data_IF_181668287237
#
_entry.id   IF_181668287237
#
_cell.length_a   1.000
_cell.length_b   1.000
_cell.length_c   1.000
_cell.angle_alpha   90.00
_cell.angle_beta   90.00
_cell.angle_gamma   90.00
#
_symmetry.space_group_name_H-M   'P 1'
#
loop_
_entity.id
_entity.type
_entity.pdbx_description
1 polymer ?
#
# COMPACT_ATOMS: atom_id res chain seq x y z
N UNK A 1 -5.57 -6.81 6.86
CA UNK A 1 -5.75 -5.40 6.51
C UNK A 1 -6.12 -4.53 4.98
N UNK A 2 -6.53 -5.43 4.28
CA UNK A 2 -6.94 -5.16 3.12
C UNK A 2 -8.78 -5.30 3.77
N UNK A 3 -8.66 -6.00 4.37
CA UNK A 3 -10.55 -6.72 4.80
C UNK A 3 -10.88 -5.45 5.50
N UNK A 4 -10.09 -4.83 6.71
CA UNK A 4 -10.45 -3.48 7.22
C UNK A 4 -10.22 -2.23 6.33
N UNK A 5 -9.48 -2.09 5.17
CA UNK A 5 -9.69 -1.13 4.32
C UNK A 5 -10.67 -0.81 3.06
N UNK A 6 -11.25 -2.14 2.97
CA UNK A 6 -12.75 -2.54 2.09
C UNK A 6 -13.90 -2.67 2.86
N UNK A 7 -13.46 -2.84 4.46
CA UNK A 7 -14.77 -1.99 5.35
C UNK A 7 -14.53 -0.33 5.30
N UNK A 8 -13.67 0.36 5.39
CA UNK A 8 -13.55 1.53 5.32
C UNK A 8 -14.33 1.77 3.87
N UNK A 9 -14.07 1.51 2.88
CA UNK A 9 -14.10 1.90 1.44
C UNK A 9 -15.61 1.60 1.28
N UNK A 10 -16.27 0.52 1.93
CA UNK A 10 -17.53 0.02 2.14
C UNK A 10 -18.90 1.09 2.77
N UNK A 11 -18.16 1.90 4.53
CA UNK A 11 -18.83 2.56 5.29
C UNK A 11 -18.50 3.93 5.22
N UNK A 12 -17.37 4.56 4.86
CA UNK A 12 -16.68 5.77 4.11
C UNK A 12 -17.02 6.28 3.23
N UNK A 13 -17.27 7.94 3.01
CA UNK A 13 -17.14 8.01 1.64
C UNK A 13 -15.56 8.35 1.15
N UNK A 14 -15.17 7.38 0.88
CA UNK A 14 -13.81 7.43 0.42
C UNK A 14 -13.99 7.42 -1.56
N UNK A 15 -12.93 8.03 -1.72
CA UNK A 15 -11.91 8.10 -3.23
C UNK A 15 -11.20 6.84 -3.39
N UNK A 16 -11.58 6.34 -3.61
CA UNK A 16 -10.77 4.77 -4.43
C UNK A 16 -9.84 5.12 -5.18
N UNK A 17 -9.41 6.18 -5.70
CA UNK A 17 -8.36 6.56 -6.73
C UNK A 17 -7.36 7.33 -5.97
N UNK A 18 -7.51 7.47 -4.50
CA UNK A 18 -7.04 8.58 -3.52
C UNK A 18 -6.26 8.15 -2.99
N UNK A 19 -6.30 6.57 -2.23
CA UNK A 19 -5.63 5.99 -1.08
C UNK A 19 -3.82 6.14 -0.97
N UNK A 20 -3.69 6.56 -0.50
CA UNK A 20 -2.24 6.00 -0.38
C UNK A 20 -2.17 5.66 0.85
N UNK A 21 -0.75 4.68 1.05
CA UNK A 21 0.03 3.61 1.89
C UNK A 21 1.23 4.08 2.28
N UNK A 22 1.34 4.42 3.32
CA UNK A 22 2.57 4.43 4.08
C UNK A 22 2.94 4.38 5.66
N UNK A 23 3.53 3.95 6.19
CA UNK A 23 4.36 3.45 7.78
C UNK A 23 5.84 3.13 8.17
N UNK A 24 6.23 3.65 9.02
CA UNK A 24 7.27 4.01 9.92
C UNK A 24 8.15 2.40 10.48
N UNK A 25 9.02 2.09 10.21
CA UNK A 25 10.14 1.24 10.31
C UNK A 25 9.41 -0.22 9.83
N UNK A 26 8.90 -1.28 11.15
CA UNK A 26 7.82 -2.57 10.91
C UNK A 26 6.35 -1.81 10.05
N UNK A 27 6.14 -0.63 10.09
CA UNK A 27 5.12 -0.03 9.47
C UNK A 27 5.48 -0.09 8.06
N UNK A 28 7.14 0.23 7.44
CA UNK A 28 7.39 0.47 6.11
C UNK A 28 7.77 -1.00 5.43
N UNK A 29 8.56 -2.08 6.53
CA UNK A 29 8.00 -3.43 5.80
C UNK A 29 6.79 -3.38 5.68
N UNK A 30 5.81 -3.08 6.28
CA UNK A 30 4.19 -3.66 5.78
C UNK A 30 3.66 -3.01 4.96
N UNK A 31 4.13 -1.62 4.57
CA UNK A 31 3.85 -0.78 3.24
C UNK A 31 3.98 -1.65 1.96
N UNK A 32 5.65 -1.63 1.87
CA UNK A 32 6.45 -2.57 0.85
C UNK A 32 5.64 -3.88 0.58
N UNK A 33 5.33 -4.66 1.53
CA UNK A 33 4.65 -5.82 1.52
C UNK A 33 3.17 -5.82 0.58
N UNK A 34 2.34 -4.78 1.42
CA UNK A 34 1.13 -4.84 1.34
C UNK A 34 0.86 -4.09 -0.60
N UNK A 35 1.87 -3.44 -0.46
CA UNK A 35 1.63 -2.73 -2.42
C UNK A 35 2.22 -3.61 -3.26
N UNK A 36 3.04 -4.45 -2.61
CA UNK A 36 3.42 -5.69 -3.92
C UNK A 36 2.74 -6.43 -3.90
N UNK A 37 1.55 -7.19 -2.79
CA UNK A 37 0.74 -8.28 -2.92
C UNK A 37 -0.75 -7.46 -3.55
N UNK A 38 -1.05 -6.20 -3.32
CA UNK A 38 -2.14 -5.54 -4.10
C UNK A 38 -1.83 -3.76 -4.51
N UNK A 39 -1.08 -4.23 -6.08
CA UNK A 39 -0.66 -3.03 -6.20
C UNK A 39 -1.42 -1.96 -6.87
N UNK A 40 -2.64 -2.71 -7.43
CA UNK A 40 -4.10 -1.99 -7.77
C UNK A 40 -4.49 -1.28 -7.04
N UNK A 41 -4.63 -1.04 -5.39
CA UNK A 41 -5.02 -0.92 -4.71
C UNK A 41 -4.82 0.61 -4.26
N UNK A 42 -3.06 0.95 -4.32
CA UNK A 42 -2.93 2.53 -3.72
C UNK A 42 -2.31 3.52 -5.02
N UNK A 43 -3.01 4.60 -4.39
CA UNK A 43 -2.36 5.68 -5.68
C UNK A 43 -0.81 5.97 -5.43
N UNK A 44 -0.61 5.98 -4.71
CA UNK A 44 0.88 5.82 -4.49
C UNK A 44 0.97 5.29 -2.91
N UNK A 45 2.94 5.20 -2.86
CA UNK A 45 3.37 4.24 -1.65
C UNK A 45 4.61 4.93 -0.79
N UNK A 46 4.05 5.09 0.09
CA UNK A 46 5.30 6.37 0.78
C UNK A 46 6.12 5.51 2.06
N UNK A 47 6.86 3.70 1.91
CA UNK A 47 7.29 3.66 3.24
C UNK A 47 8.50 4.16 3.97
N UNK A 48 8.65 4.11 5.19
CA UNK A 48 9.68 5.03 5.87
C UNK A 48 10.96 4.14 6.67
N UNK A 49 12.11 4.09 6.77
CA UNK A 49 12.80 3.66 6.80
C UNK A 49 12.61 1.84 7.47
N UNK A 50 11.55 1.18 6.34
CA UNK A 50 11.29 -0.24 6.05
C UNK A 50 12.47 -1.18 5.02
N UNK A 51 12.14 -2.20 4.23
CA UNK A 51 12.69 -2.85 3.74
C UNK A 51 11.18 -4.17 2.82
N UNK A 52 11.71 -3.95 1.31
CA UNK A 52 11.29 -4.79 0.48
C UNK A 52 11.82 -6.00 0.24
N UNK A 53 11.22 -7.28 -0.39
CA UNK A 53 11.47 -7.72 -1.32
C UNK A 53 12.27 -7.26 -3.00
N UNK A 54 13.10 -6.97 -3.66
CA UNK A 54 13.65 -6.78 -4.35
C UNK A 54 12.98 -7.50 -5.84
N UNK A 55 12.61 -8.49 -5.53
CA UNK A 55 12.08 -9.33 -6.74
C UNK A 55 10.66 -9.43 -6.79
N UNK A 56 9.86 -8.44 -5.83
CA UNK A 56 8.53 -7.70 -6.15
C UNK A 56 8.61 -6.38 -6.68
N UNK A 57 9.68 -5.76 -6.90
CA UNK A 57 10.02 -4.89 -7.85
C UNK A 57 9.37 -4.17 -9.21
N UNK A 58 9.32 -5.58 -9.81
CA UNK A 58 8.76 -5.36 -10.86
C UNK A 58 6.84 -4.86 -11.14
N UNK A 59 6.30 -5.49 -9.76
CA UNK A 59 4.67 -5.51 -9.47
C UNK A 59 4.42 -3.74 -9.43
N UNK A 60 5.30 -2.81 -8.27
CA UNK A 60 5.07 -1.72 -8.14
C UNK A 60 5.83 -0.64 -9.19
N UNK A 61 6.32 -1.07 -10.80
CA UNK A 61 6.17 0.27 -11.19
C UNK A 61 5.31 1.34 -11.62
N UNK A 62 3.96 1.08 -12.02
CA UNK A 62 3.20 1.73 -12.03
C UNK A 62 2.62 2.84 -10.67
N UNK A 63 3.19 2.34 -9.42
CA UNK A 63 3.23 3.29 -8.00
C UNK A 63 3.91 4.38 -8.06
N UNK A 64 3.73 5.67 -7.88
CA UNK A 64 4.68 6.55 -7.62
C UNK A 64 5.06 6.37 -6.26
#
# INVERSE_FOLDING_TARGET
MVELLDHIVATCRVDEQQICLTGLSMGGYGSWRLAADHPERFSCVVPVCGGGDPADAEKLKSLP
#
